data_IF_630342845821
#
_entry.id   IF_630342845821
#
_cell.length_a   1.000
_cell.length_b   1.000
_cell.length_c   1.000
_cell.angle_alpha   90.00
_cell.angle_beta   90.00
_cell.angle_gamma   90.00
#
_symmetry.space_group_name_H-M   'P 1'
#
loop_
_entity.id
_entity.type
_entity.pdbx_description
1 polymer ?
#
# COMPACT_ATOMS: atom_id res chain seq x y z
N UNK A 1 1.79 25.87 -6.84
CA UNK A 1 3.12 25.30 -6.66
C UNK A 1 3.70 24.31 -7.63
N UNK A 2 4.93 24.66 -8.13
CA UNK A 2 5.54 23.32 -9.20
C UNK A 2 6.90 23.09 -8.82
N UNK A 3 7.47 22.00 -9.11
CA UNK A 3 8.43 21.39 -8.95
C UNK A 3 9.09 21.05 -10.53
N UNK A 4 10.52 22.29 -10.56
CA UNK A 4 10.96 21.92 -11.99
C UNK A 4 12.21 20.34 -11.58
N UNK A 5 12.50 19.94 -12.57
CA UNK A 5 13.01 18.63 -12.50
C UNK A 5 14.66 19.30 -11.61
N UNK A 6 15.17 20.07 -12.31
CA UNK A 6 16.83 20.56 -12.27
C UNK A 6 17.03 21.64 -11.20
N UNK A 7 15.96 22.60 -10.70
CA UNK A 7 15.31 23.82 -10.02
C UNK A 7 14.86 23.46 -8.93
N UNK A 8 13.79 22.95 -8.67
CA UNK A 8 13.43 22.34 -7.90
C UNK A 8 11.61 23.04 -7.47
N UNK A 9 11.31 23.72 -6.38
CA UNK A 9 10.03 24.08 -5.59
C UNK A 9 9.93 25.82 -6.09
N UNK A 10 8.99 26.06 -7.04
CA UNK A 10 9.03 26.94 -7.24
C UNK A 10 7.30 27.64 -7.61
N UNK A 11 6.91 28.96 -8.13
CA UNK A 11 5.44 29.34 -8.27
C UNK A 11 5.32 29.82 -9.76
N UNK A 12 4.77 28.63 -10.38
CA UNK A 12 3.73 28.69 -11.97
C UNK A 12 2.98 30.24 -11.40
N UNK A 13 3.16 31.30 -12.77
CA UNK A 13 2.73 32.33 -12.96
C UNK A 13 2.34 32.76 -14.08
N UNK A 14 2.34 31.82 -14.81
CA UNK A 14 1.12 31.63 -15.99
C UNK A 14 2.53 31.61 -17.51
N UNK A 15 2.18 31.99 -18.48
CA UNK A 15 2.64 31.64 -19.93
C UNK A 15 3.05 32.62 -20.53
N UNK A 16 4.18 33.60 -20.77
CA UNK A 16 4.79 34.73 -21.48
C UNK A 16 5.30 34.67 -22.94
N UNK A 17 4.75 35.34 -23.82
CA UNK A 17 5.23 35.29 -25.04
C UNK A 17 6.57 36.21 -24.97
N UNK A 18 7.93 35.43 -25.47
CA UNK A 18 9.23 36.47 -25.32
C UNK A 18 9.49 36.18 -26.68
N UNK A 19 9.89 37.23 -27.42
CA UNK A 19 10.38 37.50 -28.66
C UNK A 19 12.33 36.78 -27.92
N UNK A 20 12.68 35.80 -29.08
CA UNK A 20 14.27 35.38 -29.26
C UNK A 20 14.53 35.20 -30.31
N UNK A 21 15.19 35.72 -30.87
CA UNK A 21 15.87 35.72 -32.55
C UNK A 21 14.85 36.32 -33.43
N UNK A 22 13.85 37.53 -33.61
CA UNK A 22 12.79 37.47 -34.30
C UNK A 22 11.27 36.62 -34.35
N UNK A 23 11.62 35.78 -33.22
CA UNK A 23 10.88 34.78 -33.35
C UNK A 23 9.94 34.15 -31.54
N UNK A 24 8.86 35.01 -31.96
CA UNK A 24 7.63 34.89 -30.87
C UNK A 24 7.88 33.45 -30.41
N UNK A 25 7.84 32.49 -29.05
CA UNK A 25 7.40 31.55 -28.32
C UNK A 25 6.97 31.97 -27.08
N UNK A 26 6.47 30.71 -26.60
CA UNK A 26 5.08 30.68 -25.52
C UNK A 26 6.63 29.85 -24.57
N UNK A 27 6.36 31.14 -23.41
CA UNK A 27 7.33 29.76 -21.90
C UNK A 27 6.58 30.08 -20.98
N UNK A 28 6.65 29.47 -20.08
CA UNK A 28 6.23 29.04 -18.85
C UNK A 28 6.89 29.96 -17.57
N UNK A 29 6.48 30.79 -17.28
CA UNK A 29 7.14 31.56 -16.17
C UNK A 29 6.88 31.00 -14.86
N UNK A 30 8.28 30.42 -13.91
CA UNK A 30 8.28 30.19 -13.09
C UNK A 30 9.15 31.16 -11.86
N UNK A 31 8.52 31.25 -10.65
CA UNK A 31 8.97 32.68 -9.50
C UNK A 31 9.99 31.57 -8.37
N UNK A 32 11.03 31.83 -8.07
CA UNK A 32 11.56 31.18 -7.12
C UNK A 32 12.49 32.09 -6.21
N UNK A 33 12.47 31.69 -4.90
CA UNK A 33 13.00 32.65 -4.10
C UNK A 33 14.10 33.77 -4.26
N UNK A 34 13.50 34.68 -3.58
CA UNK A 34 14.66 36.15 -4.15
C UNK A 34 14.05 36.88 -5.27
N UNK A 35 12.84 36.54 -5.64
CA UNK A 35 12.36 37.42 -7.09
C UNK A 35 12.91 36.21 -8.34
N UNK A 36 13.91 35.19 -8.30
CA UNK A 36 14.61 34.88 -9.47
C UNK A 36 13.31 34.29 -9.97
N UNK A 37 13.39 34.58 -11.61
CA UNK A 37 12.59 33.78 -12.63
C UNK A 37 13.28 32.77 -13.38
N UNK A 38 12.29 31.44 -13.73
CA UNK A 38 12.42 30.55 -14.50
C UNK A 38 11.99 30.31 -15.84
N UNK A 39 11.98 30.94 -17.18
CA UNK A 39 11.35 30.83 -18.28
C UNK A 39 11.82 29.49 -19.16
N UNK A 40 10.60 28.62 -19.29
CA UNK A 40 10.52 27.05 -19.67
C UNK A 40 9.96 27.59 -20.90
N UNK A 41 10.28 26.50 -22.39
CA UNK A 41 9.33 26.66 -23.35
C UNK A 41 7.94 25.71 -22.63
N UNK A 42 6.67 26.22 -23.46
CA UNK A 42 5.85 25.66 -23.25
C UNK A 42 5.83 23.52 -23.69
N UNK A 43 6.38 23.87 -24.72
CA UNK A 43 6.94 22.20 -25.10
C UNK A 43 7.96 21.29 -24.62
N UNK A 44 8.30 22.18 -23.14
CA UNK A 44 9.09 21.58 -22.57
C UNK A 44 8.07 20.99 -20.68
N UNK A 45 7.15 20.62 -20.86
CA UNK A 45 5.84 21.07 -19.67
C UNK A 45 6.27 19.51 -18.78
N UNK A 46 6.76 18.67 -19.57
CA UNK A 46 7.45 17.42 -18.96
C UNK A 46 8.31 17.71 -17.80
N UNK A 47 8.98 18.88 -17.84
CA UNK A 47 9.87 19.00 -17.07
C UNK A 47 9.86 19.54 -15.59
N UNK A 48 8.03 19.63 -15.58
CA UNK A 48 7.53 20.25 -14.48
C UNK A 48 6.19 19.27 -13.85
N UNK A 49 6.03 19.39 -12.53
CA UNK A 49 5.08 18.03 -11.85
C UNK A 49 4.33 19.60 -10.83
N UNK A 50 3.21 19.37 -11.21
CA UNK A 50 2.67 19.95 -9.87
C UNK A 50 2.97 19.48 -8.54
N UNK A 51 2.62 20.62 -7.85
CA UNK A 51 3.74 20.38 -6.51
C UNK A 51 1.76 19.24 -5.37
N UNK A 52 1.88 18.24 -5.11
CA UNK A 52 0.25 18.02 -4.86
C UNK A 52 -0.04 17.90 -3.47
N UNK A 53 1.07 18.24 -2.56
CA UNK A 53 0.67 18.44 -1.12
C UNK A 53 -0.37 19.29 -0.40
N UNK A 54 -1.97 18.99 -0.45
CA UNK A 54 -2.82 20.23 -0.36
C UNK A 54 -2.97 20.18 1.23
N UNK A 55 -2.39 19.60 1.96
CA UNK A 55 -2.36 19.63 3.58
C UNK A 55 -0.98 20.61 3.74
N UNK A 56 0.04 20.28 3.65
CA UNK A 56 1.25 21.09 3.95
C UNK A 56 0.96 23.36 4.48
N UNK A 57 2.01 23.11 5.63
CA UNK A 57 2.43 24.30 5.64
C UNK A 57 3.44 25.33 4.17
N UNK A 58 2.50 26.97 4.05
CA UNK A 58 3.27 27.42 2.77
C UNK A 58 4.36 26.38 2.13
N UNK A 59 5.48 25.74 1.57
CA UNK A 59 6.47 24.88 1.29
C UNK A 59 7.13 26.06 1.43
N UNK A 60 8.68 25.89 1.32
CA UNK A 60 9.70 26.49 1.48
C UNK A 60 9.96 26.73 0.00
N UNK A 61 10.37 27.99 -1.01
CA UNK A 61 10.75 27.54 -2.03
C UNK A 61 12.19 27.45 -2.59
N UNK A 62 12.83 27.01 -3.48
CA UNK A 62 14.28 26.97 -3.95
C UNK A 62 14.81 28.41 -4.60
N UNK A 63 15.71 28.61 -4.02
CA UNK A 63 16.43 29.65 -4.80
C UNK A 63 17.52 28.90 -6.41
N UNK A 64 17.10 29.54 -7.03
CA UNK A 64 17.90 29.68 -8.40
C UNK A 64 19.14 29.86 -8.50
N UNK A 65 20.52 29.24 -9.04
CA UNK A 65 21.67 29.50 -8.67
C UNK A 65 22.66 28.70 -8.20
N UNK A 66 21.70 27.94 -6.90
CA UNK A 66 22.18 27.09 -5.60
C UNK A 66 22.28 25.72 -5.95
N UNK A 67 22.87 25.23 -4.84
CA UNK A 67 22.78 23.85 -4.70
C UNK A 67 22.34 23.12 -4.38
N UNK A 68 21.01 23.92 -3.36
CA UNK A 68 20.32 23.45 -2.69
C UNK A 68 19.43 22.34 -3.59
N UNK A 69 19.04 22.07 -4.19
CA UNK A 69 18.54 21.21 -4.51
C UNK A 69 18.67 20.11 -5.41
N UNK A 70 20.27 20.14 -5.92
CA UNK A 70 20.81 19.25 -6.14
C UNK A 70 21.20 18.40 -4.56
N UNK A 71 21.74 19.24 -3.94
CA UNK A 71 21.59 18.39 -2.28
C UNK A 71 20.47 17.78 -2.23
N UNK A 72 19.04 18.03 -2.31
CA UNK A 72 18.15 17.52 -1.60
C UNK A 72 17.60 16.21 -2.24
N UNK A 73 18.00 16.39 -3.47
CA UNK A 73 17.91 15.09 -4.78
C UNK A 73 18.93 14.46 -4.46
N UNK A 74 20.36 14.48 -4.36
CA UNK A 74 21.61 13.88 -3.57
C UNK A 74 20.92 13.08 -2.30
N UNK A 75 20.10 13.66 -1.49
CA UNK A 75 19.86 13.02 -0.11
C UNK A 75 18.95 12.57 0.00
N UNK A 76 18.00 12.47 -0.98
CA UNK A 76 17.08 11.69 -1.10
C UNK A 76 17.23 10.21 -1.86
N UNK A 77 18.06 10.38 -2.49
CA UNK A 77 18.50 9.47 -3.38
C UNK A 77 19.32 8.04 -2.82
N UNK A 78 19.78 8.82 -1.64
CA UNK A 78 21.12 8.12 -0.79
C UNK A 78 20.11 7.28 0.55
N UNK A 79 19.42 8.20 0.88
CA UNK A 79 17.83 7.30 1.53
C UNK A 79 17.47 6.42 0.76
N UNK A 80 16.61 6.83 -0.34
CA UNK A 80 15.54 5.33 -1.05
C UNK A 80 16.74 4.54 -1.34
N UNK A 81 18.35 4.43 -1.94
CA UNK A 81 19.13 3.40 -1.93
C UNK A 81 19.17 2.59 -0.57
N UNK A 82 19.55 3.12 0.47
CA UNK A 82 19.34 2.53 1.99
C UNK A 82 18.45 1.51 2.15
N UNK A 83 16.99 2.03 2.02
CA UNK A 83 15.88 1.41 1.62
C UNK A 83 15.61 0.12 0.71
N UNK A 84 15.86 0.44 -0.74
CA UNK A 84 16.46 -0.41 -1.42
C UNK A 84 17.12 -1.58 -1.14
N UNK A 85 18.54 -0.93 -0.11
CA UNK A 85 19.06 -2.37 0.15
C UNK A 85 18.93 -3.14 0.97
N UNK A 86 18.03 -2.78 2.47
CA UNK A 86 17.27 -3.54 3.14
C UNK A 86 16.59 -4.03 2.82
N UNK A 87 15.23 -3.80 1.90
CA UNK A 87 14.64 -4.44 1.31
C UNK A 87 15.06 -5.47 0.65
N UNK A 88 16.37 -5.57 -0.27
CA UNK A 88 17.25 -7.02 -0.99
C UNK A 88 17.38 -7.54 0.18
N UNK A 89 17.81 -7.46 1.35
CA UNK A 89 18.55 -8.24 2.42
C UNK A 89 17.11 -8.69 3.12
N UNK A 90 16.36 -8.39 3.33
CA UNK A 90 15.00 -8.78 3.85
C UNK A 90 14.32 -9.75 2.71
N UNK A 91 14.66 -9.97 1.33
CA UNK A 91 13.90 -10.96 0.49
C UNK A 91 14.65 -11.62 0.61
N UNK A 92 16.48 -11.26 0.57
CA UNK A 92 17.03 -12.94 0.61
C UNK A 92 17.01 -13.72 1.91
N UNK A 93 16.69 -13.55 3.04
CA UNK A 93 16.41 -13.65 4.43
C UNK A 93 15.43 -14.52 4.01
N UNK A 94 14.39 -14.05 3.51
CA UNK A 94 13.06 -14.60 3.34
C UNK A 94 13.20 -15.63 2.46
N UNK A 95 13.83 -15.46 1.42
CA UNK A 95 13.99 -16.93 0.46
C UNK A 95 14.98 -18.05 1.08
N UNK A 96 15.61 -17.78 2.27
CA UNK A 96 16.69 -19.14 2.31
C UNK A 96 15.69 -19.44 3.48
N UNK A 97 14.72 -18.78 4.13
CA UNK A 97 13.96 -19.44 5.13
C UNK A 97 12.73 -20.38 4.91
N UNK A 98 12.19 -21.64 5.09
CA UNK A 98 11.65 -22.53 4.92
C UNK A 98 9.99 -22.23 5.46
N UNK A 99 9.23 -21.77 5.03
CA UNK A 99 7.77 -21.37 5.42
C UNK A 99 7.42 -22.30 5.98
N UNK A 100 5.59 -22.03 6.28
CA UNK A 100 5.11 -23.09 6.41
C UNK A 100 4.25 -23.68 5.22
N UNK A 101 4.25 -25.12 5.30
CA UNK A 101 3.81 -25.70 4.18
C UNK A 101 1.92 -26.50 4.81
N UNK A 102 0.86 -25.01 4.24
CA UNK A 102 -0.31 -25.43 4.20
C UNK A 102 -0.78 -26.84 4.12
N UNK A 103 -1.88 -27.62 4.45
CA UNK A 103 -2.25 -28.91 4.03
C UNK A 103 -3.45 -28.53 2.89
N UNK A 104 -3.41 -29.56 2.04
CA UNK A 104 -4.29 -29.73 0.70
C UNK A 104 -5.81 -29.06 1.41
N UNK A 105 -6.91 -28.67 0.56
CA UNK A 105 -7.97 -28.30 0.54
C UNK A 105 -8.90 -29.44 1.28
N UNK A 106 -9.27 -28.96 2.85
CA UNK A 106 -10.33 -29.83 3.12
C UNK A 106 -11.92 -29.33 2.84
N UNK A 107 -12.69 -30.76 3.18
CA UNK A 107 -14.26 -30.41 2.26
C UNK A 107 -14.62 -28.94 3.24
N UNK A 108 -14.39 -28.81 4.00
CA UNK A 108 -15.23 -27.42 5.05
C UNK A 108 -14.36 -26.02 4.17
N UNK A 109 -13.13 -26.04 3.32
CA UNK A 109 -12.47 -25.30 2.47
C UNK A 109 -13.24 -25.07 1.32
N UNK A 110 -13.80 -26.29 0.71
CA UNK A 110 -14.79 -26.54 -0.49
C UNK A 110 -16.26 -25.95 -0.32
N UNK A 111 -17.01 -25.97 0.68
CA UNK A 111 -17.64 -25.83 1.38
C UNK A 111 -17.99 -24.29 1.43
N UNK A 112 -17.12 -23.56 2.60
CA UNK A 112 -16.46 -22.27 2.32
C UNK A 112 -16.92 -21.69 0.88
N UNK A 113 -15.80 -22.12 0.06
CA UNK A 113 -15.51 -21.73 -0.90
C UNK A 113 -17.08 -21.28 -2.20
N UNK A 114 -17.85 -23.06 -2.17
CA UNK A 114 -19.28 -22.99 -2.14
C UNK A 114 -20.41 -21.82 -2.00
N UNK A 115 -20.11 -21.46 -1.16
CA UNK A 115 -21.34 -20.69 -0.29
C UNK A 115 -20.35 -18.75 -0.84
N UNK A 116 -19.81 -18.97 -1.74
CA UNK A 116 -19.73 -17.51 -2.68
C UNK A 116 -20.71 -17.22 -3.11
N UNK A 117 -21.62 -16.07 -3.37
CA UNK A 117 -22.81 -16.04 -4.28
C UNK A 117 -23.00 -15.43 -5.71
N UNK A 118 -21.46 -15.39 -5.60
CA UNK A 118 -20.94 -15.06 -7.14
C UNK A 118 -20.42 -16.09 -7.66
N UNK A 119 -20.77 -16.24 -9.35
CA UNK A 119 -19.55 -16.84 -10.07
C UNK A 119 -18.11 -16.46 -10.02
N UNK A 120 -17.49 -16.86 -10.20
CA UNK A 120 -15.90 -16.39 -10.40
C UNK A 120 -15.65 -16.46 -11.74
N UNK A 121 -14.66 -15.11 -12.20
CA UNK A 121 -14.28 -15.50 -13.20
C UNK A 121 -12.92 -16.13 -13.50
N UNK A 122 -12.79 -16.56 -14.68
CA UNK A 122 -11.38 -17.29 -14.97
C UNK A 122 -9.99 -16.80 -14.59
N UNK A 123 -9.90 -15.58 -14.34
CA UNK A 123 -8.67 -14.94 -13.43
C UNK A 123 -8.94 -14.32 -12.37
N UNK A 124 -9.89 -14.69 -11.04
CA UNK A 124 -10.47 -15.08 -10.21
C UNK A 124 -9.72 -16.55 -9.60
N UNK A 125 -10.75 -17.29 -10.57
CA UNK A 125 -10.29 -18.99 -10.37
C UNK A 125 -8.74 -19.18 -10.26
N UNK A 126 -7.45 -18.36 -11.58
CA UNK A 126 -6.62 -18.68 -11.31
C UNK A 126 -5.59 -17.96 -10.45
N UNK A 127 -6.06 -16.34 -10.24
CA UNK A 127 -5.05 -16.52 -8.79
C UNK A 127 -5.51 -16.86 -7.24
N UNK A 128 -6.54 -17.48 -7.15
CA UNK A 128 -6.97 -18.34 -6.31
C UNK A 128 -6.32 -19.49 -5.93
N UNK A 129 -6.26 -20.24 -7.20
CA UNK A 129 -5.19 -21.42 -7.60
C UNK A 129 -3.62 -21.37 -6.89
N UNK A 130 -3.63 -20.09 -7.90
CA UNK A 130 -2.06 -19.88 -7.92
C UNK A 130 -1.94 -19.48 -6.16
N UNK A 131 -2.78 -18.53 -5.49
CA UNK A 131 -2.39 -18.42 -3.99
C UNK A 131 -2.09 -19.82 -3.29
N UNK A 132 -3.40 -21.02 -3.59
CA UNK A 132 -3.36 -21.97 -2.48
C UNK A 132 -2.23 -22.96 -2.98
N UNK A 133 -1.37 -22.92 -4.19
CA UNK A 133 0.03 -23.57 -4.49
C UNK A 133 0.55 -22.55 -4.07
N UNK A 134 1.20 -21.49 -3.71
CA UNK A 134 2.04 -20.81 -3.05
C UNK A 134 1.84 -21.54 -1.47
N UNK A 135 0.95 -21.70 -0.65
CA UNK A 135 0.60 -21.64 0.74
C UNK A 135 0.95 -23.18 0.94
N UNK A 136 0.84 -24.29 -0.48
CA UNK A 136 1.05 -25.71 -0.41
C UNK A 136 2.19 -26.08 -0.07
N UNK A 137 3.10 -24.92 -0.63
CA UNK A 137 5.08 -24.69 -1.26
C UNK A 137 5.49 -24.46 0.41
N UNK A 138 6.96 -25.06 0.41
CA UNK A 138 7.85 -24.78 1.62
C UNK A 138 8.30 -23.24 2.07
N UNK A 139 8.30 -23.00 0.67
CA UNK A 139 8.54 -21.35 0.27
C UNK A 139 7.72 -20.48 1.03
N UNK A 140 7.86 -18.78 1.48
CA UNK A 140 7.46 -18.61 2.51
C UNK A 140 6.70 -17.75 1.19
N UNK A 141 5.14 -17.62 1.42
CA UNK A 141 4.71 -17.06 0.17
C UNK A 141 4.45 -15.54 0.11
N UNK A 142 4.97 -15.01 -0.76
CA UNK A 142 5.25 -13.08 -1.09
C UNK A 142 4.35 -13.19 -2.37
N UNK A 143 2.83 -12.75 -2.66
CA UNK A 143 2.04 -12.62 -3.72
C UNK A 143 1.48 -11.30 -3.88
N UNK A 144 1.56 -10.80 -5.28
CA UNK A 144 0.67 -9.70 -5.08
C UNK A 144 -0.30 -9.62 -6.35
N UNK A 145 -1.57 -9.33 -5.92
CA UNK A 145 -2.66 -9.98 -6.82
C UNK A 145 -3.14 -8.69 -7.20
N UNK A 146 -2.96 -8.09 -8.54
CA UNK A 146 -3.36 -7.08 -8.72
C UNK A 146 -4.77 -7.38 -9.87
N UNK A 147 -5.54 -6.11 -9.85
CA UNK A 147 -6.97 -5.83 -9.90
C UNK A 147 -7.49 -5.00 -10.09
N UNK A 148 -8.68 -3.98 -10.95
CA UNK A 148 -9.64 -2.94 -10.31
C UNK A 148 -9.81 -3.15 -9.00
N UNK A 149 -10.69 -2.23 -8.70
CA UNK A 149 -11.95 -2.20 -7.86
C UNK A 149 -12.98 -2.57 -8.20
N UNK A 150 -13.40 -3.35 -7.30
CA UNK A 150 -14.68 -4.55 -7.48
C UNK A 150 -14.48 -5.26 -7.91
N UNK A 151 -13.05 -5.77 -8.37
CA UNK A 151 -13.02 -7.13 -8.82
C UNK A 151 -12.94 -8.48 -8.27
N UNK A 152 -13.26 -8.02 -6.86
CA UNK A 152 -13.05 -9.66 -5.66
C UNK A 152 -11.96 -9.95 -5.42
N UNK A 153 -11.00 -8.81 -5.30
CA UNK A 153 -9.57 -9.39 -4.57
C UNK A 153 -9.48 -9.78 -3.16
N UNK A 154 -10.67 -9.00 -2.31
CA UNK A 154 -10.92 -9.75 -1.24
C UNK A 154 -11.60 -10.65 -0.54
N UNK A 155 -12.02 -11.81 -2.13
CA UNK A 155 -12.52 -12.83 -1.80
C UNK A 155 -11.44 -13.77 -1.77
N UNK A 156 -10.00 -13.82 -3.11
CA UNK A 156 -8.97 -14.51 -2.59
C UNK A 156 -8.52 -14.39 -1.49
N UNK A 157 -8.18 -13.08 -0.66
CA UNK A 157 -7.42 -12.95 0.45
C UNK A 157 -8.63 -13.67 1.61
N UNK A 158 -10.14 -13.71 1.42
CA UNK A 158 -10.89 -14.44 2.38
C UNK A 158 -10.48 -15.98 2.40
N UNK A 159 -10.46 -16.66 1.23
CA UNK A 159 -10.21 -18.19 0.63
C UNK A 159 -8.67 -18.73 1.12
N UNK A 160 -8.20 -17.54 1.00
CA UNK A 160 -6.38 -17.81 1.78
C UNK A 160 -6.30 -17.88 3.01
N UNK A 161 -7.19 -16.82 4.22
CA UNK A 161 -7.50 -16.62 5.32
C UNK A 161 -7.94 -17.59 6.05
N UNK A 162 -9.15 -18.65 5.56
CA UNK A 162 -9.57 -19.77 6.04
C UNK A 162 -9.19 -20.51 5.65
N UNK A 163 -8.58 -20.96 4.44
CA UNK A 163 -7.03 -22.11 4.43
C UNK A 163 -6.14 -22.38 5.60
N UNK A 164 -5.79 -20.95 6.20
CA UNK A 164 -4.67 -20.65 6.92
C UNK A 164 -5.13 -20.94 8.67
N UNK A 165 -6.87 -21.25 8.63
CA UNK A 165 -7.40 -20.98 9.89
C UNK A 165 -7.46 -22.73 10.02
N UNK A 166 -7.42 -23.45 8.76
CA UNK A 166 -8.07 -24.89 9.14
C UNK A 166 -6.76 -25.05 9.52
N UNK A 167 -5.49 -25.12 9.16
CA UNK A 167 -4.36 -25.44 9.67
C UNK A 167 -4.30 -25.26 10.73
N UNK A 168 -4.57 -24.18 12.09
CA UNK A 168 -4.57 -23.81 13.35
C UNK A 168 -3.10 -22.26 13.13
N UNK A 169 -3.11 -21.82 11.99
CA UNK A 169 -2.80 -20.48 12.00
C UNK A 169 -3.29 -19.21 12.35
N UNK A 170 -3.26 -18.04 12.86
CA UNK A 170 -3.80 -16.92 13.11
C UNK A 170 -3.24 -16.46 11.63
N UNK A 171 -4.14 -15.12 11.71
CA UNK A 171 -4.48 -14.57 10.32
C UNK A 171 -4.26 -13.13 10.77
N UNK A 172 -3.15 -12.73 10.46
CA UNK A 172 -3.54 -10.66 10.24
C UNK A 172 -3.83 -10.12 9.03
N UNK A 173 -5.33 -9.60 9.08
CA UNK A 173 -5.76 -8.88 7.60
C UNK A 173 -5.71 -7.23 8.34
N UNK A 174 -4.46 -6.57 7.58
CA UNK A 174 -3.93 -5.62 7.19
C UNK A 174 -4.53 -4.50 6.47
N UNK A 175 -5.51 -3.43 6.52
CA UNK A 175 -5.77 -2.44 6.11
C UNK A 175 -5.51 -0.87 5.83
N UNK A 176 -5.64 -0.15 5.46
CA UNK A 176 -5.28 1.51 5.36
C UNK A 176 -5.50 2.59 6.20
N UNK A 177 -7.30 1.94 6.08
CA UNK A 177 -8.00 3.10 7.09
C UNK A 177 -8.72 2.62 8.17
N UNK A 178 -9.44 3.04 8.96
CA UNK A 178 -10.61 2.51 9.97
C UNK A 178 -11.85 2.10 9.15
N UNK A 179 -12.24 2.62 8.14
CA UNK A 179 -13.70 2.36 7.72
C UNK A 179 -13.27 1.12 6.84
N UNK A 180 -12.39 0.72 6.01
CA UNK A 180 -12.02 -0.63 5.36
C UNK A 180 -11.85 -1.76 6.37
N UNK A 181 -11.30 -1.29 7.49
CA UNK A 181 -10.97 -2.38 8.83
C UNK A 181 -12.32 -2.55 9.28
N UNK A 182 -13.14 -1.72 9.17
CA UNK A 182 -14.80 -2.25 9.90
C UNK A 182 -15.43 -2.88 8.42
N UNK A 183 -15.43 -2.62 7.05
CA UNK A 183 -16.01 -3.33 6.05
C UNK A 183 -15.34 -4.81 5.82
N UNK A 184 -14.18 -4.54 6.25
CA UNK A 184 -13.36 -5.76 6.35
C UNK A 184 -14.23 -6.79 7.51
N UNK A 185 -14.02 -6.41 8.43
CA UNK A 185 -13.79 -7.26 9.89
C UNK A 185 -15.71 -7.85 8.98
N UNK A 186 -16.51 -7.12 8.91
CA UNK A 186 -17.76 -7.34 8.57
C UNK A 186 -18.08 -8.37 7.78
N UNK A 187 -17.48 -8.38 6.70
CA UNK A 187 -17.42 -9.17 5.41
C UNK A 187 -17.07 -10.58 6.21
N UNK A 188 -15.56 -10.61 6.81
CA UNK A 188 -14.93 -12.08 7.37
C UNK A 188 -15.77 -12.87 8.49
N UNK A 189 -16.16 -11.75 9.01
CA UNK A 189 -17.10 -12.24 10.55
C UNK A 189 -18.49 -12.58 9.83
N UNK A 190 -19.22 -12.20 8.78
CA UNK A 190 -20.20 -13.24 8.04
C UNK A 190 -20.01 -14.48 7.49
N UNK A 191 -18.71 -14.37 6.48
CA UNK A 191 -18.63 -15.40 5.87
C UNK A 191 -17.80 -16.37 6.97
N UNK A 192 -17.42 -16.11 7.94
CA UNK A 192 -16.71 -17.17 8.66
C UNK A 192 -17.18 -17.28 9.59
N UNK A 193 -18.26 -17.05 10.15
CA UNK A 193 -18.81 -17.52 11.64
C UNK A 193 -19.74 -18.76 11.76
N UNK A 194 -19.78 -18.93 10.25
CA UNK A 194 -20.75 -20.68 10.75
C UNK A 194 -19.58 -21.56 10.30
N UNK A 195 -18.59 -21.18 10.38
CA UNK A 195 -17.44 -22.34 10.52
C UNK A 195 -16.80 -22.17 11.71
N UNK A 196 -17.42 -21.30 12.44
CA UNK A 196 -16.58 -21.21 14.24
C UNK A 196 -15.24 -20.22 14.25
N UNK A 197 -15.11 -19.63 13.07
CA UNK A 197 -13.66 -18.82 13.19
C UNK A 197 -13.95 -17.66 13.75
N UNK A 198 -13.42 -17.35 14.58
CA UNK A 198 -13.59 -15.63 15.70
C UNK A 198 -12.26 -14.79 15.30
N UNK A 199 -13.33 -13.87 14.64
CA UNK A 199 -12.57 -13.08 13.19
C UNK A 199 -12.72 -11.72 14.60
N UNK A 200 -11.70 -10.86 14.80
CA UNK A 200 -11.99 -9.72 15.55
C UNK A 200 -11.14 -8.67 14.89
N UNK A 201 -11.56 -7.04 15.14
CA UNK A 201 -11.27 -6.05 14.58
C UNK A 201 -10.39 -5.14 15.93
N UNK A 202 -9.34 -4.78 15.41
CA UNK A 202 -8.41 -3.69 15.99
C UNK A 202 -8.14 -2.37 15.49
N UNK A 203 -8.67 -1.59 15.37
CA UNK A 203 -8.48 -0.47 15.16
C UNK A 203 -9.38 0.70 16.19
N UNK A 204 -9.04 2.16 15.35
CA UNK A 204 -9.44 2.88 16.64
C UNK A 204 -10.85 3.25 17.11
N UNK A 205 -11.70 2.67 16.32
CA UNK A 205 -13.46 2.35 16.83
C UNK A 205 -13.26 1.15 17.75
N UNK A 206 -12.21 1.00 18.18
CA UNK A 206 -12.91 -0.57 19.29
C UNK A 206 -12.29 0.44 20.78
N UNK A 207 -13.13 0.16 21.56
CA UNK A 207 -13.06 0.30 23.16
C UNK A 207 -11.33 -0.21 23.74
N UNK A 208 -10.52 0.45 24.36
CA UNK A 208 -9.87 -0.13 25.35
C UNK A 208 -9.95 -1.55 26.02
N UNK A 209 -11.01 -1.73 25.97
CA UNK A 209 -11.09 -3.02 26.78
C UNK A 209 -11.67 -3.79 25.38
N UNK A 210 -11.91 -3.96 24.51
CA UNK A 210 -11.97 -4.54 23.47
C UNK A 210 -10.62 -4.88 22.47
N UNK A 211 -9.54 -3.86 22.63
CA UNK A 211 -8.77 -3.92 22.13
C UNK A 211 -7.42 -4.76 23.44
N UNK A 212 -8.15 -4.65 24.31
CA UNK A 212 -6.81 -5.91 25.20
C UNK A 212 -7.89 -7.16 25.28
N UNK A 213 -9.14 -7.34 25.29
CA UNK A 213 -9.65 -8.79 25.01
C UNK A 213 -8.88 -9.41 23.88
N UNK A 214 -9.22 -8.92 22.90
CA UNK A 214 -8.60 -8.76 21.62
C UNK A 214 -7.13 -9.28 21.44
N UNK A 215 -6.44 -8.54 22.07
CA UNK A 215 -4.86 -8.74 22.59
C UNK A 215 -4.41 -10.09 23.45
N UNK A 216 -5.55 -10.60 24.05
CA UNK A 216 -5.44 -11.43 25.11
C UNK A 216 -5.65 -12.96 24.42
N UNK A 217 -6.76 -12.44 23.62
CA UNK A 217 -7.44 -13.99 22.75
C UNK A 217 -6.23 -14.16 21.68
N UNK A 218 -5.64 -13.25 21.01
CA UNK A 218 -4.45 -13.89 20.36
C UNK A 218 -3.28 -14.30 20.64
N UNK A 219 -3.23 -13.87 21.75
CA UNK A 219 -1.90 -14.51 22.76
C UNK A 219 -2.29 -16.10 23.27
N UNK A 220 -3.70 -15.69 23.20
CA UNK A 220 -4.21 -17.87 23.88
C UNK A 220 -4.48 -18.10 22.61
N UNK A 221 -4.31 -17.88 21.46
CA UNK A 221 -4.83 -18.42 20.23
C UNK A 221 -6.53 -18.61 20.18
N UNK A 222 -7.04 -18.04 20.94
CA UNK A 222 -8.85 -18.04 20.86
C UNK A 222 -8.95 -16.73 19.65
N UNK A 223 -8.38 -15.90 18.71
CA UNK A 223 -8.52 -15.29 17.70
C UNK A 223 -8.03 -15.50 16.45
N UNK A 224 -8.88 -15.94 15.54
CA UNK A 224 -8.24 -17.02 14.37
C UNK A 224 -7.97 -15.84 13.29
N UNK A 225 -8.31 -15.02 13.56
CA UNK A 225 -8.43 -13.64 12.48
C UNK A 225 -9.08 -12.29 12.95
N UNK A 226 -7.67 -11.37 12.80
CA UNK A 226 -7.59 -10.04 13.39
C UNK A 226 -7.44 -9.58 12.27
N UNK A 227 -8.49 -8.44 11.68
CA UNK A 227 -8.69 -7.24 10.77
C UNK A 227 -8.40 -5.78 11.57
N UNK A 228 -7.44 -5.22 11.15
CA UNK A 228 -7.03 -3.60 11.87
C UNK A 228 -6.08 -2.92 11.27
N UNK A 229 -5.82 -1.97 11.02
CA UNK A 229 -4.99 -0.95 10.93
C UNK A 229 -3.89 -1.01 11.23
N UNK A 230 -2.61 -0.42 10.81
CA UNK A 230 -1.21 -0.22 11.57
C UNK A 230 -0.79 -1.10 12.78
N UNK A 231 -1.85 -0.48 13.75
CA UNK A 231 -2.05 -0.80 15.05
C UNK A 231 -1.82 -2.42 15.69
N UNK A 232 -2.10 -3.07 14.09
CA UNK A 232 -1.76 -4.96 14.34
C UNK A 232 0.06 -4.72 14.41
N UNK A 233 0.30 -3.73 14.14
CA UNK A 233 1.53 -4.25 14.20
C UNK A 233 2.50 -3.46 15.18
N UNK A 234 1.57 -3.16 16.01
CA UNK A 234 2.20 -2.78 17.34
C UNK A 234 3.11 -4.09 18.00
N UNK A 235 4.18 -3.68 19.04
CA UNK A 235 5.12 -4.78 19.43
C UNK A 235 4.21 -5.60 21.05
N UNK A 236 3.11 -4.87 21.21
CA UNK A 236 1.99 -5.42 21.90
C UNK A 236 1.04 -6.55 21.63
N UNK A 237 0.84 -6.97 20.40
CA UNK A 237 0.58 -8.01 19.82
C UNK A 237 1.40 -8.86 19.01
#
# INVERSE_FOLDING_TARGET
YVVHENHGLGIYRGIEKIEVDKVEKDYIKIEYAGGGNLYILATQLDMIQKYADAEAKKPKLNKLGTAEWTRTKSRVKTAVRQVADELVKLYAIRQQKEGYQFSPDTPWQREFEELFPYEETADQLGAIEDTKKDMESRKIMDRLICGDVGYGKTEIAMRAAFKAVQDNKQVAYLVPTTILAKQHFTGFDQRMKDFGVNVKMLSRFCTPKEIRETIEGLKKGLVDVVVGTHGILSKDI
#
